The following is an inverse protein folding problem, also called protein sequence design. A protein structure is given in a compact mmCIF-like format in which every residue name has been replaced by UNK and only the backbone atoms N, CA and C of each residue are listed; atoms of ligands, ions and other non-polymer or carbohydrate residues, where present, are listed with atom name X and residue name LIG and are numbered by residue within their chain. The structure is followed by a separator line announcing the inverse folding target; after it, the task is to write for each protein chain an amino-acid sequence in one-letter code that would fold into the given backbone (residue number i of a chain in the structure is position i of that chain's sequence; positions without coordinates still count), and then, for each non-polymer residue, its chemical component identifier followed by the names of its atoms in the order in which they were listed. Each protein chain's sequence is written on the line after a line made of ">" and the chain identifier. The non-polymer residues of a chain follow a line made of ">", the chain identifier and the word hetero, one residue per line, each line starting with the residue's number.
data_IF_255865348103
#
_entry.id   IF_255865348103
#
_cell.length_a   1.000
_cell.length_b   1.000
_cell.length_c   1.000
_cell.angle_alpha   90.00
_cell.angle_beta   90.00
_cell.angle_gamma   90.00
#
_symmetry.space_group_name_H-M   'P 1'
#
loop_
_entity.id
_entity.type
_entity.pdbx_description
1 polymer ?
#
# COMPACT_ATOMS: atom_id res chain seq x y z
N UNK A 1 -7.27 -0.99 -34.41
CA UNK A 1 -5.77 -1.18 -34.30
C UNK A 1 -5.71 0.30 -34.71
N UNK A 2 -5.48 1.15 -33.68
CA UNK A 2 -4.75 2.31 -33.86
C UNK A 2 -3.37 2.98 -34.05
N UNK A 3 -3.17 2.87 -35.01
CA UNK A 3 -1.52 3.45 -35.38
C UNK A 3 -1.03 4.06 -34.87
N UNK A 4 -0.48 3.63 -33.57
CA UNK A 4 0.57 4.74 -32.40
C UNK A 4 1.50 5.51 -33.17
N UNK A 5 1.68 6.37 -33.74
CA UNK A 5 2.93 7.47 -34.00
C UNK A 5 3.07 8.21 -32.70
N UNK A 6 4.53 7.93 -32.02
CA UNK A 6 5.03 8.21 -30.79
C UNK A 6 6.58 8.89 -31.01
N UNK A 7 6.44 9.68 -30.43
CA UNK A 7 7.48 9.68 -30.02
C UNK A 7 8.36 8.80 -29.04
N UNK A 8 9.26 7.86 -29.76
CA UNK A 8 10.07 7.12 -29.21
C UNK A 8 11.38 7.92 -28.41
N UNK A 9 11.24 7.84 -27.25
CA UNK A 9 12.27 9.09 -26.70
C UNK A 9 13.45 7.97 -26.28
N UNK A 10 14.73 8.33 -26.73
CA UNK A 10 15.56 7.06 -26.26
C UNK A 10 15.86 7.12 -24.45
N UNK A 11 15.69 6.23 -23.97
CA UNK A 11 15.48 5.64 -22.79
C UNK A 11 16.53 6.55 -21.74
N UNK A 12 17.69 7.44 -22.38
CA UNK A 12 19.00 7.78 -20.99
C UNK A 12 18.20 9.11 -20.59
N UNK A 13 17.62 9.71 -21.30
CA UNK A 13 16.63 11.14 -21.20
C UNK A 13 15.41 11.10 -19.97
N UNK A 14 15.10 9.94 -19.51
CA UNK A 14 13.74 9.43 -18.81
C UNK A 14 14.84 8.40 -17.57
N UNK A 15 15.79 8.01 -17.17
CA UNK A 15 16.27 7.52 -16.38
C UNK A 15 15.91 8.20 -14.57
N UNK A 16 16.45 9.76 -14.93
CA UNK A 16 15.83 10.33 -13.18
C UNK A 16 14.67 9.91 -13.06
N UNK A 17 13.75 10.29 -14.33
CA UNK A 17 12.23 10.36 -13.97
C UNK A 17 11.92 8.74 -13.90
N UNK A 18 12.05 7.91 -14.01
CA UNK A 18 11.69 6.37 -13.69
C UNK A 18 12.11 6.30 -12.54
N UNK A 19 13.34 6.47 -12.17
CA UNK A 19 14.14 5.85 -11.14
C UNK A 19 13.11 6.67 -9.80
N UNK A 20 12.88 8.38 -9.96
CA UNK A 20 11.54 8.76 -9.37
C UNK A 20 10.55 8.68 -9.23
N UNK A 21 10.24 7.39 -9.71
CA UNK A 21 8.58 6.85 -9.91
C UNK A 21 8.58 5.82 -8.85
N UNK A 22 9.85 5.56 -7.98
CA UNK A 22 9.78 4.61 -6.95
C UNK A 22 9.56 5.10 -5.38
N UNK A 23 10.17 6.58 -5.28
CA UNK A 23 10.31 7.52 -4.66
C UNK A 23 9.09 8.50 -4.49
N UNK A 24 8.99 9.12 -5.52
CA UNK A 24 8.24 10.73 -5.82
C UNK A 24 7.61 10.44 -6.95
N UNK A 25 6.15 9.34 -7.22
CA UNK A 25 6.04 8.90 -7.97
C UNK A 25 4.81 10.17 -8.47
N UNK A 26 4.31 10.96 -7.98
CA UNK A 26 3.22 11.83 -8.34
C UNK A 26 4.38 13.25 -9.32
N UNK A 27 5.50 13.37 -8.35
CA UNK A 27 6.57 14.31 -9.19
C UNK A 27 6.78 13.06 -10.37
N UNK A 28 7.24 12.74 -10.75
CA UNK A 28 7.72 12.10 -11.43
C UNK A 28 6.71 11.87 -12.71
N UNK A 29 5.37 11.27 -12.90
CA UNK A 29 4.45 11.36 -13.66
C UNK A 29 4.19 13.10 -13.90
N UNK A 30 3.78 13.75 -13.08
CA UNK A 30 3.50 14.69 -13.66
C UNK A 30 4.67 15.42 -14.58
N UNK A 31 6.18 15.55 -14.13
CA UNK A 31 6.87 15.45 -15.10
C UNK A 31 7.09 15.27 -16.34
N UNK A 32 6.63 13.95 -16.31
CA UNK A 32 6.78 12.95 -17.62
C UNK A 32 5.51 13.57 -18.66
N UNK A 33 4.46 13.67 -17.97
CA UNK A 33 3.26 14.57 -18.63
C UNK A 33 3.35 15.78 -18.90
N UNK A 34 3.99 16.87 -18.12
CA UNK A 34 4.34 18.04 -18.98
C UNK A 34 5.23 17.91 -19.97
N UNK A 35 6.08 17.23 -20.06
CA UNK A 35 7.32 17.73 -21.09
C UNK A 35 7.32 17.12 -21.77
N UNK A 36 6.18 15.38 -22.19
CA UNK A 36 6.40 14.15 -23.22
C UNK A 36 5.16 14.07 -23.36
N UNK A 37 3.91 14.84 -22.58
CA UNK A 37 2.81 14.81 -23.10
C UNK A 37 2.01 13.72 -22.70
N UNK A 38 0.81 13.15 -23.14
CA UNK A 38 -0.15 12.13 -22.45
C UNK A 38 0.33 10.22 -22.78
N UNK A 39 1.27 10.02 -23.62
CA UNK A 39 1.39 8.82 -23.87
C UNK A 39 3.19 9.11 -24.28
N UNK A 40 3.75 8.24 -23.63
CA UNK A 40 5.17 8.21 -23.93
C UNK A 40 5.62 6.64 -23.32
N UNK A 41 6.57 6.03 -24.96
CA UNK A 41 7.06 4.87 -24.50
C UNK A 41 8.58 4.97 -24.31
N UNK A 42 8.96 4.21 -23.77
CA UNK A 42 10.36 3.91 -23.11
C UNK A 42 11.06 2.76 -23.21
N UNK A 43 12.30 2.71 -23.88
CA UNK A 43 12.58 1.34 -23.03
C UNK A 43 13.94 1.40 -22.04
N UNK A 44 13.61 1.06 -20.95
CA UNK A 44 14.07 1.10 -19.29
C UNK A 44 14.93 -0.62 -19.71
N UNK A 45 16.24 -0.14 -19.86
CA UNK A 45 17.10 -1.51 -19.70
C UNK A 45 16.91 -2.69 -20.21
N UNK A 46 16.07 -3.90 -19.84
CA UNK A 46 15.15 -5.51 -19.96
C UNK A 46 13.64 -5.05 -20.45
N UNK A 47 13.40 -4.01 -20.46
CA UNK A 47 11.76 -3.62 -19.86
C UNK A 47 11.58 -2.24 -21.09
N UNK A 48 10.04 -2.72 -21.22
CA UNK A 48 9.33 -1.37 -21.97
C UNK A 48 8.25 -1.11 -21.44
N UNK A 49 8.28 0.56 -20.51
CA UNK A 49 7.31 1.13 -20.51
C UNK A 49 6.83 1.96 -21.44
N UNK A 50 5.05 2.04 -20.85
CA UNK A 50 4.53 2.63 -21.42
C UNK A 50 3.56 3.75 -20.33
N UNK A 51 4.22 4.90 -20.26
CA UNK A 51 3.53 6.48 -19.71
C UNK A 51 1.90 6.58 -20.63
N UNK A 52 0.80 6.58 -19.65
CA UNK A 52 -0.63 6.81 -20.12
C UNK A 52 -0.94 8.00 -19.69
N UNK A 53 -1.45 9.01 -19.72
CA UNK A 53 -2.23 9.93 -18.70
C UNK A 53 -3.32 10.42 -19.52
N UNK A 54 -3.62 10.08 -20.67
CA UNK A 54 -4.88 10.39 -21.39
C UNK A 54 -5.86 9.20 -20.64
N UNK A 55 -7.46 9.82 -19.89
CA UNK A 55 -8.79 9.12 -19.81
C UNK A 55 -8.91 7.64 -20.37
N UNK A 56 -8.67 8.27 -21.47
CA UNK A 56 -9.54 7.31 -22.83
C UNK A 56 -8.26 6.19 -23.15
N UNK A 57 -6.93 6.10 -23.31
CA UNK A 57 -5.85 4.92 -23.01
C UNK A 57 -5.73 4.61 -21.70
N UNK A 58 -6.31 5.54 -20.85
CA UNK A 58 -6.23 4.87 -19.00
C UNK A 58 -7.95 3.58 -18.98
N UNK A 59 -8.30 3.65 -19.28
CA UNK A 59 -9.68 2.92 -19.99
C UNK A 59 -9.47 1.88 -20.42
N UNK A 60 -8.71 1.62 -21.91
CA UNK A 60 -8.73 0.90 -22.74
C UNK A 60 -7.71 -0.14 -21.92
N UNK A 61 -6.47 0.21 -21.21
CA UNK A 61 -5.28 -0.54 -20.46
C UNK A 61 -6.48 -1.06 -19.09
N UNK A 62 -7.24 -0.73 -18.33
CA UNK A 62 -8.22 -1.31 -17.62
C UNK A 62 -9.27 -2.36 -17.97
N UNK A 63 -9.39 -2.17 -19.68
CA UNK A 63 -10.47 -3.17 -19.95
C UNK A 63 -9.62 -4.41 -20.73
N UNK A 64 -8.40 -3.83 -21.03
CA UNK A 64 -7.86 -4.72 -20.94
C UNK A 64 -7.11 -5.50 -20.03
N UNK A 65 -6.83 -5.18 -19.08
CA UNK A 65 -6.83 -5.68 -17.27
C UNK A 65 -7.86 -6.66 -17.69
N UNK A 66 -9.04 -5.78 -17.42
CA UNK A 66 -10.36 -6.82 -17.08
C UNK A 66 -10.59 -7.94 -17.84
N UNK A 67 -10.12 -8.27 -19.41
CA UNK A 67 -10.17 -9.08 -20.10
C UNK A 67 -8.60 -10.02 -19.96
N UNK A 68 -7.91 -9.85 -18.90
CA UNK A 68 -6.89 -10.56 -18.57
C UNK A 68 -6.06 -10.71 -19.42
N UNK A 69 -5.86 -9.42 -20.39
CA UNK A 69 -4.63 -9.59 -21.53
C UNK A 69 -3.31 -8.48 -20.60
N UNK A 70 -4.13 -7.67 -20.02
CA UNK A 70 -2.44 -7.06 -18.88
C UNK A 70 -2.98 -7.81 -17.53
N UNK A 71 -1.99 -7.69 -16.93
CA UNK A 71 -1.51 -8.31 -15.26
C UNK A 71 -1.11 -6.95 -14.65
N UNK A 72 -1.34 -7.24 -13.12
CA UNK A 72 -0.59 -6.25 -12.25
C UNK A 72 0.59 -6.84 -11.47
N UNK A 73 1.67 -7.97 -11.95
CA UNK A 73 2.28 -8.55 -11.74
C UNK A 73 3.83 -7.70 -11.50
N UNK A 74 3.65 -6.37 -11.88
CA UNK A 74 5.07 -5.64 -12.05
C UNK A 74 5.27 -5.82 -10.35
N UNK A 75 6.38 -6.01 -10.06
CA UNK A 75 6.91 -6.00 -8.58
C UNK A 75 6.12 -7.61 -8.09
N UNK A 76 5.69 -8.21 -8.17
CA UNK A 76 4.94 -9.35 -7.17
C UNK A 76 6.41 -9.80 -6.45
N UNK A 77 7.18 -9.96 -6.58
CA UNK A 77 8.71 -10.68 -5.71
C UNK A 77 8.78 -9.78 -4.79
N UNK A 78 8.58 -8.52 -5.40
CA UNK A 78 8.82 -7.17 -3.94
C UNK A 78 7.78 -7.23 -3.12
N UNK A 79 6.29 -7.16 -3.98
CA UNK A 79 5.31 -6.75 -2.67
C UNK A 79 5.19 -8.18 -1.77
N UNK A 80 5.33 -9.58 -2.52
CA UNK A 80 5.26 -10.85 -1.89
C UNK A 80 5.67 -10.79 0.13
N UNK A 81 7.02 -10.18 0.52
CA UNK A 81 7.73 -10.00 1.46
C UNK A 81 6.31 -9.69 2.14
N UNK A 82 5.74 -8.25 1.77
CA UNK A 82 4.30 -7.84 2.59
C UNK A 82 3.08 -8.43 2.79
N UNK A 83 2.46 -8.47 1.56
CA UNK A 83 1.37 -9.02 1.09
C UNK A 83 1.31 -10.28 0.33
N UNK A 84 2.12 -11.71 0.85
CA UNK A 84 1.70 -12.44 0.90
C UNK A 84 1.59 -12.90 -1.15
N UNK A 85 0.09 -13.87 -1.26
CA UNK A 85 -0.58 -13.92 -1.89
C UNK A 85 -1.63 -12.93 -1.70
N UNK A 86 -1.89 -12.56 -0.63
CA UNK A 86 -3.43 -11.69 -0.09
C UNK A 86 -3.40 -10.52 -2.00
N UNK A 87 -5.12 -9.82 -1.28
CA UNK A 87 -5.79 -9.06 -2.10
C UNK A 87 -4.93 -8.47 -3.38
N UNK A 88 -3.94 -7.43 -2.67
CA UNK A 88 -2.89 -6.30 -3.81
C UNK A 88 -1.60 -7.11 -4.30
N UNK A 89 -1.84 -8.12 -4.02
CA UNK A 89 -0.78 -9.37 -4.94
C UNK A 89 -0.81 -10.47 -5.21
N UNK A 90 -2.26 -10.53 -5.28
CA UNK A 90 -2.78 -11.95 -5.99
C UNK A 90 -2.98 -11.84 -7.65
N UNK A 91 -2.96 -12.91 -8.16
CA UNK A 91 -3.29 -13.17 -9.64
C UNK A 91 -4.64 -13.24 -10.13
N UNK A 92 -5.10 -12.83 -11.03
CA UNK A 92 -6.34 -13.53 -11.63
C UNK A 92 -7.22 -14.12 -10.81
N UNK A 93 -7.58 -15.07 -11.02
CA UNK A 93 -8.45 -16.23 -10.22
C UNK A 93 -8.55 -16.22 -8.88
N UNK A 94 -7.63 -16.03 -8.10
CA UNK A 94 -7.07 -15.79 -6.48
C UNK A 94 -7.94 -14.47 -6.37
N UNK A 95 -7.41 -13.57 -6.90
CA UNK A 95 -7.78 -12.17 -6.48
C UNK A 95 -9.26 -11.75 -6.74
N UNK A 96 -9.49 -12.42 -7.76
CA UNK A 96 -11.50 -12.40 -8.01
C UNK A 96 -12.04 -12.84 -6.78
N UNK A 97 -11.72 -14.27 -6.62
CA UNK A 97 -11.86 -15.15 -5.29
C UNK A 97 -11.95 -13.86 -3.90
N UNK A 98 -11.20 -13.81 -3.76
CA UNK A 98 -10.28 -12.60 -2.17
C UNK A 98 -11.26 -11.33 -2.28
N UNK A 99 -11.51 -11.26 -3.54
CA UNK A 99 -12.13 -9.57 -3.83
C UNK A 99 -13.67 -9.87 -3.56
N UNK A 100 -14.39 -11.10 -4.11
CA UNK A 100 -15.65 -11.61 -3.67
C UNK A 100 -15.67 -11.80 -2.19
N UNK A 101 -14.55 -12.23 -1.31
CA UNK A 101 -14.90 -12.66 -0.19
C UNK A 101 -14.87 -11.21 0.76
N UNK A 102 -14.49 -10.15 0.30
CA UNK A 102 -13.79 -9.24 1.12
C UNK A 102 -15.26 -8.13 0.80
N UNK A 103 -15.55 -8.18 -0.49
CA UNK A 103 -16.51 -7.35 -0.83
C UNK A 103 -17.67 -6.85 0.39
N UNK A 104 -18.71 -8.07 0.89
CA UNK A 104 -19.65 -7.43 1.72
C UNK A 104 -19.20 -6.88 3.16
N UNK A 105 -17.65 -6.79 3.26
CA UNK A 105 -17.44 -6.41 4.68
C UNK A 105 -17.12 -4.97 4.06
N UNK A 106 -17.19 -4.26 3.04
CA UNK A 106 -16.68 -2.80 2.89
C UNK A 106 -17.74 -1.86 2.19
N UNK A 107 -19.22 -2.41 2.79
CA UNK A 107 -20.32 -1.99 2.14
C UNK A 107 -20.56 -0.71 2.80
N UNK A 108 -21.75 0.36 2.13
CA UNK A 108 -21.84 1.55 3.46
C UNK A 108 -22.31 0.63 4.85
N UNK A 109 -23.10 -0.16 4.85
CA UNK A 109 -23.92 -0.65 5.73
C UNK A 109 -22.91 -1.12 6.49
N UNK A 110 -22.48 -2.41 6.22
CA UNK A 110 -21.23 -2.67 7.02
C UNK A 110 -20.17 -1.94 7.52
N UNK A 111 -19.63 -0.74 6.79
CA UNK A 111 -19.08 0.12 7.31
C UNK A 111 -19.41 1.00 8.52
N UNK A 112 -20.85 1.07 8.43
CA UNK A 112 -21.61 1.94 9.64
C UNK A 112 -21.56 1.06 10.46
N UNK A 113 -21.44 -0.07 11.05
CA UNK A 113 -21.31 -0.63 12.26
C UNK A 113 -19.79 -0.34 12.90
N UNK A 114 -19.42 0.18 12.23
CA UNK A 114 -17.68 0.86 12.96
C UNK A 114 -17.92 1.96 12.92
N UNK A 115 -18.69 2.83 12.88
CA UNK A 115 -18.60 5.29 12.97
C UNK A 115 -18.68 5.53 14.25
N UNK A 116 -19.33 4.26 15.24
CA UNK A 116 -18.47 4.90 16.23
C UNK A 116 -17.71 4.80 17.21
N UNK A 117 -16.49 4.08 16.22
CA UNK A 117 -15.47 3.65 16.64
C UNK A 117 -14.58 4.40 16.07
N UNK A 118 -14.92 5.13 14.42
CA UNK A 118 -14.51 6.59 14.17
C UNK A 118 -14.72 7.70 14.72
N UNK A 119 -15.36 7.71 15.05
CA UNK A 119 -16.01 8.67 16.35
C UNK A 119 -15.27 8.85 17.48
N UNK A 120 -14.91 7.56 18.19
CA UNK A 120 -14.40 7.60 19.69
C UNK A 120 -13.00 7.76 19.43
N UNK A 121 -12.23 7.50 18.52
CA UNK A 121 -11.26 7.86 18.12
C UNK A 121 -10.51 9.16 17.63
N UNK A 122 -11.27 9.53 17.29
CA UNK A 122 -11.38 10.94 16.42
C UNK A 122 -11.23 12.39 17.21
N UNK A 123 -12.28 11.71 18.15
CA UNK A 123 -12.50 12.83 19.77
C UNK A 123 -11.37 12.41 20.36
N UNK A 124 -11.14 11.25 20.33
CA UNK A 124 -9.90 11.08 21.21
C UNK A 124 -8.52 11.94 21.09
N UNK A 125 -8.09 12.01 19.75
CA UNK A 125 -7.29 12.47 18.97
C UNK A 125 -7.53 14.25 18.99
N UNK A 126 -8.33 15.02 18.81
CA UNK A 126 -9.16 16.32 19.19
C UNK A 126 -9.16 16.67 20.70
N UNK A 127 -9.02 15.94 21.49
CA UNK A 127 -9.36 16.39 23.27
C UNK A 127 -7.48 16.38 23.28
N UNK A 128 -6.75 15.11 22.97
CA UNK A 128 -5.42 15.57 23.09
C UNK A 128 -4.53 16.38 22.05
N UNK A 129 -4.92 16.77 21.12
CA UNK A 129 -4.80 18.22 20.32
C UNK A 129 -4.83 19.67 21.39
N UNK A 130 -6.46 19.78 21.77
CA UNK A 130 -6.22 20.63 22.77
C UNK A 130 -5.93 20.71 24.07
N UNK A 131 -5.36 19.88 24.51
CA UNK A 131 -4.16 19.49 25.54
C UNK A 131 -3.19 19.91 25.78
N UNK A 132 -2.25 19.66 24.30
CA UNK A 132 -0.91 19.89 23.48
C UNK A 132 -0.68 21.12 24.42
N UNK A 133 0.53 20.97 24.69
CA UNK A 133 1.43 22.82 25.01
C UNK A 133 2.30 23.23 23.70
N UNK A 134 1.98 22.06 22.94
CA UNK A 134 3.24 22.25 21.91
C UNK A 134 2.30 23.02 20.18
N UNK A 135 2.72 24.54 20.05
CA UNK A 135 1.91 25.37 18.85
C UNK A 135 1.96 24.48 17.65
N UNK A 136 3.11 23.45 17.46
CA UNK A 136 3.11 23.16 16.25
C UNK A 136 2.76 21.73 16.13
N UNK A 137 1.49 21.16 15.42
CA UNK A 137 1.56 19.74 14.81
C UNK A 137 1.47 19.13 13.48
N UNK A 138 2.26 17.59 13.48
CA UNK A 138 2.32 17.31 12.17
C UNK A 138 1.39 16.55 11.82
N UNK A 139 -0.10 17.05 11.35
CA UNK A 139 -1.15 16.89 11.27
C UNK A 139 -1.01 15.12 10.72
N UNK A 140 -0.03 14.82 9.44
CA UNK A 140 0.84 13.86 8.82
C UNK A 140 0.33 12.79 9.73
N UNK A 141 1.13 12.84 10.60
CA UNK A 141 1.86 11.87 11.66
C UNK A 141 0.51 11.23 12.88
N UNK A 142 -0.15 12.59 13.03
CA UNK A 142 -1.20 12.62 14.11
C UNK A 142 -2.62 11.41 13.17
N UNK A 143 -2.83 11.65 12.46
CA UNK A 143 -3.61 11.06 11.41
C UNK A 143 -2.58 9.78 11.16
N UNK A 144 -1.98 9.30 10.91
CA UNK A 144 -1.55 7.75 10.37
C UNK A 144 -1.83 7.16 11.84
N UNK A 145 -2.00 7.95 12.82
CA UNK A 145 -1.72 6.98 14.29
C UNK A 145 -3.31 6.90 14.74
N UNK A 146 -3.92 7.74 14.13
CA UNK A 146 -5.72 7.99 14.15
C UNK A 146 -6.20 6.37 13.57
N UNK A 147 -5.38 6.37 12.19
CA UNK A 147 -6.09 5.44 11.23
C UNK A 147 -5.35 4.12 11.67
N UNK A 148 -4.22 4.06 12.22
CA UNK A 148 -3.63 2.86 12.71
C UNK A 148 -4.35 2.23 14.25
N UNK A 149 -5.16 3.06 15.27
CA UNK A 149 -5.93 2.71 15.96
C UNK A 149 -7.14 2.47 15.79
N UNK A 150 -8.07 2.80 14.66
CA UNK A 150 -9.57 2.40 14.35
C UNK A 150 -9.03 1.28 13.49
N UNK A 151 -8.20 1.20 12.95
CA UNK A 151 -7.68 0.09 12.25
C UNK A 151 -7.37 -1.68 13.30
N UNK A 152 -7.10 -1.04 14.33
CA UNK A 152 -6.94 -2.21 15.52
C UNK A 152 -8.48 -2.51 15.89
N UNK A 153 -9.43 -1.65 15.82
CA UNK A 153 -10.38 -1.75 16.61
C UNK A 153 -11.59 -2.17 15.51
N UNK A 154 -11.14 -1.82 14.50
CA UNK A 154 -12.19 -2.65 13.03
C UNK A 154 -11.62 -4.32 12.77
N UNK A 155 -10.01 -4.42 12.48
CA UNK A 155 -9.99 -5.64 12.41
C UNK A 155 -10.14 -6.66 13.78
N UNK A 156 -9.66 -6.46 15.12
CA UNK A 156 -9.59 -6.74 15.90
C UNK A 156 -10.30 -7.01 17.20
N UNK A 157 -11.37 -6.02 16.68
CA UNK A 157 -11.84 -5.69 17.79
C UNK A 157 -11.94 -5.35 19.31
N UNK A 158 -10.49 -4.94 19.09
CA UNK A 158 -9.62 -4.52 20.31
C UNK A 158 -9.41 -2.74 20.60
N UNK A 159 -9.29 -2.23 21.76
CA UNK A 159 -8.92 -1.18 21.79
C UNK A 159 -7.48 -1.04 21.86
N UNK A 160 -6.41 -0.32 20.92
CA UNK A 160 -5.10 0.24 21.71
C UNK A 160 -4.73 0.63 22.92
N UNK A 161 -5.96 1.08 23.82
CA UNK A 161 -5.53 1.59 25.25
C UNK A 161 -5.24 -0.03 25.88
N UNK A 162 -5.80 -0.73 25.75
CA UNK A 162 -6.21 -2.04 26.41
C UNK A 162 -5.32 -3.11 25.96
N UNK A 163 -4.52 -3.33 25.35
CA UNK A 163 -3.52 -3.56 24.76
C UNK A 163 -2.32 -3.60 25.52
N UNK A 164 -1.38 -4.54 25.82
CA UNK A 164 -0.51 -4.57 26.46
C UNK A 164 1.02 -4.10 25.27
N UNK A 165 0.69 -4.84 23.84
CA UNK A 165 1.72 -4.42 22.54
C UNK A 165 0.83 -3.57 22.34
N UNK A 166 -0.39 -2.91 21.61
CA UNK A 166 -0.24 -1.94 20.82
C UNK A 166 0.50 -1.30 20.52
N UNK A 167 1.47 -0.09 21.19
CA UNK A 167 2.93 0.39 21.01
C UNK A 167 3.62 -0.67 19.92
N UNK A 168 3.96 -1.46 20.17
CA UNK A 168 4.45 -2.24 19.11
C UNK A 168 4.05 -2.82 17.85
N UNK A 169 3.00 -2.81 18.20
CA UNK A 169 1.74 -2.87 16.67
C UNK A 169 1.74 -1.79 15.77
N UNK A 170 1.84 -0.55 16.63
CA UNK A 170 1.75 0.86 16.06
C UNK A 170 2.85 0.97 15.44
N UNK A 171 4.02 0.79 16.16
CA UNK A 171 5.24 0.81 15.35
C UNK A 171 5.74 0.05 14.28
N UNK A 172 5.20 -0.95 14.89
CA UNK A 172 5.29 -2.55 13.07
C UNK A 172 4.95 -1.78 11.84
N UNK A 173 3.72 -1.49 12.19
CA UNK A 173 2.54 -1.12 11.04
C UNK A 173 3.67 0.48 10.60
N UNK A 174 4.03 1.47 11.45
CA UNK A 174 4.87 2.29 10.87
C UNK A 174 6.19 2.04 9.90
N UNK A 175 6.75 0.87 10.60
CA UNK A 175 8.11 0.80 10.06
C UNK A 175 7.56 0.10 8.64
N UNK A 176 6.52 -1.08 8.61
CA UNK A 176 6.30 -1.14 7.19
C UNK A 176 5.97 -0.43 6.31
N UNK A 177 4.94 0.46 6.53
CA UNK A 177 4.72 1.65 5.52
C UNK A 177 6.24 2.37 5.58
N UNK A 178 6.89 2.84 6.49
CA UNK A 178 7.79 4.22 6.65
C UNK A 178 9.30 2.89 5.36
N UNK A 179 9.28 1.51 5.34
CA UNK A 179 10.04 0.08 4.75
C UNK A 179 10.25 -0.06 3.55
N UNK A 180 8.35 0.23 2.97
CA UNK A 180 7.95 -0.15 1.43
C UNK A 180 8.42 0.58 0.38
N UNK A 181 8.85 1.82 0.29
CA UNK A 181 9.21 2.31 -0.49
C UNK A 181 10.63 1.82 -0.94
N UNK A 182 11.44 2.35 0.34
CA UNK A 182 12.73 1.85 -0.16
C UNK A 182 12.95 0.00 -0.23
N UNK A 183 12.14 -1.01 0.32
CA UNK A 183 11.90 -2.39 -0.36
C UNK A 183 11.47 -2.08 -2.04
N UNK A 184 10.89 -1.58 -2.27
CA UNK A 184 10.57 -1.87 -3.48
C UNK A 184 11.33 -1.26 -4.72
N UNK A 185 12.18 -0.45 -4.24
CA UNK A 185 13.30 0.17 -5.21
C UNK A 185 14.54 -1.19 -5.09
N UNK A 186 14.94 -1.27 -3.81
CA UNK A 186 15.85 -2.36 -3.90
C UNK A 186 15.93 -3.49 -4.95
N UNK A 187 14.35 -4.11 -4.93
CA UNK A 187 13.79 -5.43 -5.08
C UNK A 187 13.65 -4.89 -7.10
N UNK A 188 13.35 -3.98 -7.33
CA UNK A 188 12.91 -3.35 -8.30
C UNK A 188 14.24 -3.12 -9.40
N UNK A 189 15.54 -2.30 -8.69
CA UNK A 189 16.58 -1.83 -9.69
C UNK A 189 17.36 -3.19 -9.41
N UNK A 190 17.73 -3.88 -8.60
CA UNK A 190 18.63 -4.79 -7.48
C UNK A 190 18.01 -6.35 -7.97
N UNK A 191 17.11 -6.55 -8.55
CA UNK A 191 16.85 -7.80 -8.07
C UNK A 191 16.97 -8.13 -6.61
N UNK A 192 17.09 -7.62 -5.84
CA UNK A 192 17.57 -7.73 -4.52
C UNK A 192 18.58 -8.21 -4.37
N UNK A 193 19.82 -7.45 -4.89
CA UNK A 193 21.21 -7.80 -4.76
C UNK A 193 21.41 -6.38 -3.60
N UNK A 194 20.75 -5.07 -3.85
CA UNK A 194 21.14 -3.98 -3.38
C UNK A 194 20.39 -4.30 -1.86
N UNK A 195 19.91 -5.22 -1.59
CA UNK A 195 19.70 -5.21 0.32
C UNK A 195 20.97 -5.01 0.89
N UNK A 196 21.82 -5.85 0.61
CA UNK A 196 22.86 -5.41 1.38
C UNK A 196 23.17 -4.09 1.76
N UNK A 197 23.42 -3.20 0.60
CA UNK A 197 23.84 -1.80 1.22
C UNK A 197 22.70 -1.42 2.24
N UNK A 198 21.55 -1.73 2.94
CA UNK A 198 20.58 -1.36 3.46
C UNK A 198 20.10 -2.32 4.23
N UNK A 199 21.13 -2.83 4.97
CA UNK A 199 20.96 -4.36 6.42
C UNK A 199 20.33 -4.06 7.57
N UNK A 200 20.05 -2.51 8.01
CA UNK A 200 19.36 -1.78 9.21
C UNK A 200 17.70 -2.11 8.70
N UNK A 201 17.54 -1.39 7.54
CA UNK A 201 16.13 -1.07 7.06
C UNK A 201 15.58 -2.32 6.66
N UNK A 202 16.25 -3.23 5.94
CA UNK A 202 15.44 -4.77 5.34
C UNK A 202 15.27 -5.66 6.49
N UNK A 203 16.29 -5.47 8.20
CA UNK A 203 15.85 -5.89 9.16
C UNK A 203 14.63 -5.54 10.11
N UNK A 204 14.70 -4.21 10.07
CA UNK A 204 13.77 -3.24 10.71
C UNK A 204 12.11 -4.14 9.78
N UNK A 205 11.93 -3.80 8.70
CA UNK A 205 11.35 -4.26 7.77
C UNK A 205 10.71 -5.55 8.34
N UNK A 206 11.19 -6.67 8.15
CA UNK A 206 11.32 -7.99 8.78
C UNK A 206 10.66 -8.56 10.23
N UNK A 207 10.95 -7.66 10.80
CA UNK A 207 11.14 -7.72 12.16
C UNK A 207 9.76 -7.42 12.27
N UNK A 208 9.24 -6.19 11.80
CA UNK A 208 7.97 -5.61 11.84
C UNK A 208 6.89 -6.54 11.09
N UNK A 209 7.27 -7.13 10.19
CA UNK A 209 6.53 -7.70 9.63
C UNK A 209 6.29 -9.06 10.09
N UNK A 210 6.95 -9.91 11.01
CA UNK A 210 7.10 -11.02 11.87
C UNK A 210 6.43 -10.52 12.89
N UNK A 211 6.33 -9.53 13.31
CA UNK A 211 5.45 -8.94 14.33
C UNK A 211 4.33 -9.21 14.35
N UNK A 212 3.57 -8.32 13.20
CA UNK A 212 2.47 -7.70 12.77
C UNK A 212 1.66 -9.65 12.33
N UNK A 213 2.41 -10.11 11.59
CA UNK A 213 1.97 -11.92 11.31
C UNK A 213 1.44 -12.66 12.25
N UNK A 214 2.33 -12.92 13.22
CA UNK A 214 2.45 -12.94 14.46
C UNK A 214 1.05 -12.95 15.25
N UNK A 215 1.12 -11.68 15.36
CA UNK A 215 -0.16 -11.06 15.97
C UNK A 215 -1.36 -11.58 15.23
N UNK A 216 -1.27 -11.44 13.63
CA UNK A 216 -2.75 -11.53 13.44
C UNK A 216 -3.10 -13.57 13.46
N UNK A 217 -2.06 -14.07 13.28
CA UNK A 217 -2.46 -15.66 13.77
C UNK A 217 -2.80 -15.84 15.14
N UNK A 218 -2.25 -15.17 15.80
CA UNK A 218 -2.94 -15.22 17.78
C UNK A 218 -4.47 -14.77 17.28
N UNK A 219 -4.50 -13.53 17.07
CA UNK A 219 -6.03 -13.49 16.90
C UNK A 219 -6.83 -13.98 15.99
N UNK A 220 -6.54 -14.40 14.95
CA UNK A 220 -7.15 -15.20 14.25
C UNK A 220 -7.54 -17.04 15.20
N UNK A 221 -6.54 -17.37 16.02
CA UNK A 221 -6.85 -18.33 16.77
C UNK A 221 -7.60 -17.91 17.81
N UNK A 222 -8.06 -17.02 18.56
CA UNK A 222 -8.45 -16.93 19.48
C UNK A 222 -9.82 -16.56 19.03
N UNK A 223 -10.29 -16.19 17.78
CA UNK A 223 -11.50 -15.89 16.93
C UNK A 223 -12.25 -16.55 16.86
N UNK A 224 -11.56 -17.69 15.72
CA UNK A 224 -11.97 -19.49 16.24
C UNK A 224 -12.97 -19.98 17.11
N UNK A 225 -12.39 -19.28 18.14
CA UNK A 225 -13.05 -19.88 19.54
C UNK A 225 -13.85 -19.07 20.63
N UNK A 226 -13.82 -17.45 19.38
CA UNK A 226 -14.45 -16.66 20.22
C UNK A 226 -14.98 -15.80 19.35
N UNK A 227 -16.17 -16.15 18.26
CA UNK A 227 -16.15 -15.21 16.92
C UNK A 227 -17.14 -13.79 17.41
N UNK A 228 -16.52 -12.57 16.85
CA UNK A 228 -17.14 -11.60 17.12
C UNK A 228 -17.56 -10.56 15.93
N UNK A 229 -18.06 -9.27 16.10
CA UNK A 229 -18.00 -8.32 15.16
C UNK A 229 -17.39 -7.51 13.90
N UNK A 230 -15.53 -7.74 14.33
CA UNK A 230 -14.40 -7.42 13.80
C UNK A 230 -14.02 -8.33 12.53
N UNK A 231 -13.40 -7.43 11.61
CA UNK A 231 -13.01 -8.00 10.13
C UNK A 231 -12.79 -9.26 9.98
N UNK A 232 -12.02 -10.12 11.13
CA UNK A 232 -11.16 -11.26 11.44
C UNK A 232 -12.11 -12.73 11.62
N UNK A 233 -12.97 -12.12 12.39
CA UNK A 233 -13.94 -13.33 13.01
C UNK A 233 -15.17 -14.19 11.92
#
# INVERSE_FOLDING_TARGET
>A
MVVLAKPSIMGHTLLVPIFQLITNPVSALTHIHAKYGDQVFVNFFNSKLLFVCNPEHIAEVYGLEGKGLMSRDFMYEAKKLLFGDGLVNSKSGLWTKQRRLMHPLFTSEAIAVWGQHFVEEADRLANNLKKSTNPDVNLSSELKVLIQRIFIRVLFGKSADTMEDADILIDSMSAITNGLAPHLVTETIGKGKLKILFPFHAWRLRKAINHLTTFVHKEIQVKNDQPSHDLIS
#
